data_IF_102397905325
#
_entry.id   IF_102397905325
#
_cell.length_a   1.000
_cell.length_b   1.000
_cell.length_c   1.000
_cell.angle_alpha   90.00
_cell.angle_beta   90.00
_cell.angle_gamma   90.00
#
_symmetry.space_group_name_H-M   'P 1'
#
loop_
_entity.id
_entity.type
_entity.pdbx_description
1 polymer ?
#
# COMPACT_ATOMS: atom_id res chain seq x y z
N UNK A 1 46.59 -75.95 -8.86
CA UNK A 1 47.31 -74.89 -9.47
C UNK A 1 47.64 -74.81 -10.73
N UNK A 2 47.75 -73.99 -11.56
CA UNK A 2 47.31 -72.34 -11.44
C UNK A 2 46.65 -72.39 -12.94
N UNK A 3 46.01 -71.50 -13.69
CA UNK A 3 46.15 -70.20 -13.19
C UNK A 3 45.06 -68.95 -14.29
N UNK A 4 44.53 -67.89 -13.37
CA UNK A 4 44.63 -67.11 -13.94
C UNK A 4 44.57 -66.37 -15.25
N UNK A 5 43.52 -66.06 -16.12
CA UNK A 5 43.35 -64.80 -17.13
C UNK A 5 42.31 -63.70 -16.51
N UNK A 6 42.63 -62.57 -16.48
CA UNK A 6 42.24 -61.64 -16.20
C UNK A 6 41.46 -60.96 -17.11
N UNK A 7 39.74 -61.04 -17.17
CA UNK A 7 39.28 -60.11 -18.63
C UNK A 7 39.78 -58.65 -18.49
N UNK A 8 40.27 -58.36 -19.18
CA UNK A 8 40.57 -56.99 -19.41
C UNK A 8 39.07 -56.47 -20.14
N UNK A 9 37.90 -55.69 -19.87
CA UNK A 9 36.74 -55.14 -20.34
C UNK A 9 37.34 -54.03 -20.88
N UNK A 10 37.51 -53.70 -22.29
CA UNK A 10 37.82 -52.63 -22.62
C UNK A 10 36.45 -52.10 -22.96
N UNK A 11 35.99 -50.77 -22.00
CA UNK A 11 35.09 -50.13 -22.23
C UNK A 11 35.33 -49.11 -23.45
N UNK A 12 34.08 -48.58 -23.65
CA UNK A 12 34.05 -48.21 -25.60
C UNK A 12 34.01 -46.66 -25.43
N UNK A 13 35.53 -46.57 -25.85
CA UNK A 13 35.79 -44.94 -25.99
C UNK A 13 35.19 -43.94 -26.08
N UNK A 14 33.40 -44.47 -26.79
CA UNK A 14 32.95 -42.87 -27.40
C UNK A 14 31.83 -42.46 -26.20
N UNK A 15 31.54 -43.43 -24.92
CA UNK A 15 30.68 -42.78 -23.87
C UNK A 15 31.47 -41.85 -22.78
N UNK A 16 32.65 -41.86 -23.08
CA UNK A 16 32.97 -40.84 -21.95
C UNK A 16 33.19 -39.56 -22.50
N UNK A 17 33.21 -39.28 -24.09
CA UNK A 17 33.36 -37.99 -24.82
C UNK A 17 31.96 -37.75 -25.11
N UNK A 18 30.82 -38.20 -24.93
CA UNK A 18 29.52 -37.81 -24.81
C UNK A 18 28.77 -37.43 -23.47
N UNK A 19 29.37 -38.07 -22.36
CA UNK A 19 28.78 -37.68 -20.74
C UNK A 19 29.73 -35.44 -20.68
N UNK A 20 31.15 -35.44 -21.21
CA UNK A 20 31.79 -34.67 -20.76
C UNK A 20 31.16 -33.38 -21.70
N UNK A 21 30.20 -33.64 -23.04
CA UNK A 21 29.81 -32.44 -23.70
C UNK A 21 28.58 -32.15 -23.10
N UNK A 22 27.42 -32.91 -22.21
CA UNK A 22 26.62 -32.48 -21.56
C UNK A 22 26.99 -31.71 -20.44
N UNK A 23 28.16 -31.93 -19.55
CA UNK A 23 28.67 -30.91 -18.79
C UNK A 23 28.68 -29.52 -18.84
N UNK A 24 29.01 -28.97 -20.23
CA UNK A 24 28.59 -27.68 -20.48
C UNK A 24 27.63 -27.07 -20.64
N UNK A 25 26.71 -27.44 -20.72
CA UNK A 25 25.54 -26.67 -20.94
C UNK A 25 24.73 -25.95 -20.18
N UNK A 26 25.55 -25.61 -18.43
CA UNK A 26 25.26 -25.32 -17.12
C UNK A 26 25.80 -23.93 -16.86
N UNK A 27 25.71 -23.01 -17.67
CA UNK A 27 26.45 -21.83 -17.29
C UNK A 27 25.73 -20.23 -18.22
N UNK A 28 24.63 -20.46 -18.40
CA UNK A 28 23.90 -20.02 -19.45
C UNK A 28 22.71 -18.63 -17.99
N UNK A 29 23.24 -18.13 -16.96
CA UNK A 29 22.26 -17.32 -16.10
C UNK A 29 21.85 -16.59 -17.35
N UNK A 30 20.51 -16.68 -17.33
CA UNK A 30 19.67 -15.38 -18.03
C UNK A 30 20.13 -14.04 -16.85
N UNK A 31 20.92 -13.34 -17.10
CA UNK A 31 20.75 -12.20 -16.37
C UNK A 31 18.98 -11.42 -17.02
N UNK A 32 18.21 -11.91 -15.72
CA UNK A 32 17.06 -11.10 -16.42
C UNK A 32 17.60 -9.85 -15.67
N UNK A 33 18.15 -9.28 -17.13
CA UNK A 33 18.02 -7.50 -17.58
C UNK A 33 15.85 -7.06 -17.40
N UNK A 34 15.70 -6.75 -16.01
CA UNK A 34 14.62 -6.72 -15.71
C UNK A 34 14.02 -5.31 -16.92
N UNK A 35 13.69 -6.09 -17.89
CA UNK A 35 12.99 -4.91 -18.49
C UNK A 35 11.94 -4.05 -17.98
N UNK A 36 12.20 -3.08 -18.06
CA UNK A 36 10.94 -2.23 -17.08
C UNK A 36 10.08 -2.08 -18.21
N UNK A 37 8.98 -2.89 -18.27
CA UNK A 37 8.17 -3.28 -18.91
C UNK A 37 6.68 -2.27 -18.55
N UNK A 38 7.26 -0.59 -19.32
CA UNK A 38 6.04 -0.21 -19.72
C UNK A 38 4.65 -0.03 -20.03
N UNK A 39 4.30 -0.81 -19.40
CA UNK A 39 2.31 -1.45 -19.87
C UNK A 39 1.97 -0.22 -20.17
N UNK A 40 1.57 -0.21 -21.74
CA UNK A 40 1.06 1.79 -22.28
C UNK A 40 -0.03 1.85 -21.51
N UNK A 41 -0.18 2.89 -21.21
CA UNK A 41 -1.33 3.61 -20.97
C UNK A 41 -2.46 2.88 -21.87
N UNK A 42 -3.85 2.56 -21.45
CA UNK A 42 -4.66 2.07 -21.48
C UNK A 42 -5.75 2.83 -21.35
N UNK A 43 -6.07 3.80 -21.82
CA UNK A 43 -7.34 4.77 -21.64
C UNK A 43 -8.98 4.33 -21.93
N UNK A 44 -8.60 3.06 -21.64
CA UNK A 44 -10.20 2.03 -21.96
C UNK A 44 -10.38 2.36 -20.44
N UNK A 45 -10.12 1.88 -18.92
CA UNK A 45 -10.68 1.68 -17.87
C UNK A 45 -11.23 3.25 -17.67
N UNK A 46 -11.93 3.60 -17.31
CA UNK A 46 -12.84 4.80 -17.10
C UNK A 46 -13.51 4.56 -15.56
N UNK A 47 -13.53 3.09 -15.17
CA UNK A 47 -14.47 2.86 -13.96
C UNK A 47 -13.05 2.71 -13.03
N UNK A 48 -12.43 2.56 -13.27
CA UNK A 48 -11.44 2.33 -11.79
C UNK A 48 -10.60 3.20 -10.62
N UNK A 49 -11.04 4.26 -11.67
CA UNK A 49 -9.99 5.26 -10.80
C UNK A 49 -11.38 6.88 -10.90
N UNK A 50 -12.66 6.46 -10.84
CA UNK A 50 -13.60 7.19 -11.04
C UNK A 50 -15.14 6.72 -10.55
N UNK A 51 -16.27 7.25 -9.45
CA UNK A 51 -17.17 6.93 -9.10
C UNK A 51 -17.76 8.09 -9.14
N UNK A 52 -19.60 8.08 -9.49
CA UNK A 52 -20.47 8.96 -9.43
C UNK A 52 -20.58 8.75 -7.80
N UNK A 53 -21.63 9.60 -7.18
CA UNK A 53 -21.81 9.54 -5.97
C UNK A 53 -23.17 11.02 -5.83
N UNK A 54 -23.97 10.43 -5.34
CA UNK A 54 -25.36 11.30 -5.17
C UNK A 54 -25.51 12.38 -4.22
N UNK A 55 -24.47 12.99 -3.86
CA UNK A 55 -24.31 14.07 -3.16
C UNK A 55 -23.46 15.59 -4.12
N UNK A 56 -23.34 16.37 -2.92
CA UNK A 56 -22.68 17.71 -3.38
C UNK A 56 -20.84 17.28 -3.40
N UNK A 57 -20.10 18.08 -3.99
CA UNK A 57 -18.85 18.08 -4.10
C UNK A 57 -18.46 17.77 -3.13
N UNK A 58 -18.72 18.84 -2.08
CA UNK A 58 -17.98 19.34 -0.27
C UNK A 58 -18.48 17.72 0.03
N UNK A 59 -19.84 17.50 0.45
CA UNK A 59 -19.92 16.22 1.22
C UNK A 59 -19.53 14.98 0.59
N UNK A 60 -18.98 14.84 -0.78
CA UNK A 60 -18.36 13.82 -1.36
C UNK A 60 -17.25 13.51 -1.04
N UNK A 61 -16.17 14.71 -1.02
CA UNK A 61 -14.90 15.54 -0.15
C UNK A 61 -14.60 15.27 0.92
N UNK A 62 -15.72 15.67 1.99
CA UNK A 62 -15.89 15.36 3.12
C UNK A 62 -15.40 14.02 4.00
N UNK A 63 -16.53 13.10 2.91
CA UNK A 63 -16.28 11.49 3.23
C UNK A 63 -15.17 11.19 2.84
N UNK A 64 -14.29 11.60 1.25
CA UNK A 64 -12.94 11.17 0.61
C UNK A 64 -11.97 11.49 2.09
N UNK A 65 -12.54 12.64 2.61
CA UNK A 65 -11.46 12.63 3.77
C UNK A 65 -11.47 12.11 5.08
N UNK A 66 -12.70 11.44 5.59
CA UNK A 66 -13.30 10.70 6.34
C UNK A 66 -12.34 9.61 6.19
N UNK A 67 -12.65 8.83 4.82
CA UNK A 67 -11.68 7.72 4.85
C UNK A 67 -10.84 7.62 4.67
N UNK A 68 -9.78 8.54 4.25
CA UNK A 68 -8.58 8.55 4.33
C UNK A 68 -7.99 8.27 5.36
N UNK A 69 -8.24 9.12 6.56
CA UNK A 69 -8.11 9.34 8.12
C UNK A 69 -8.28 8.09 8.72
N UNK A 70 -9.51 7.42 8.31
CA UNK A 70 -9.61 5.68 8.40
C UNK A 70 -8.64 5.13 8.23
N UNK A 71 -7.82 5.20 7.24
CA UNK A 71 -7.03 4.40 7.36
C UNK A 71 -5.53 4.62 7.31
N UNK A 72 -5.31 5.83 8.24
CA UNK A 72 -4.29 6.44 8.71
C UNK A 72 -3.45 7.00 7.54
N UNK A 73 -3.99 7.78 6.67
CA UNK A 73 -3.46 8.45 5.84
C UNK A 73 -3.37 10.15 6.49
N UNK A 74 -2.44 10.65 6.59
CA UNK A 74 -1.64 11.78 6.60
C UNK A 74 -2.48 12.78 5.77
N UNK A 75 -3.74 13.64 5.99
CA UNK A 75 -4.09 14.70 5.04
C UNK A 75 -3.68 15.74 5.10
N UNK A 76 -2.96 16.24 3.50
CA UNK A 76 -1.94 17.05 3.31
C UNK A 76 -3.24 18.37 3.10
N UNK A 77 -3.85 18.48 2.10
CA UNK A 77 -4.56 19.26 1.42
C UNK A 77 -6.33 18.96 1.71
N UNK A 78 -7.08 19.60 2.01
CA UNK A 78 -8.62 19.15 1.94
C UNK A 78 -9.07 20.32 1.42
N UNK A 79 -10.47 20.63 0.29
CA UNK A 79 -11.37 21.62 0.63
C UNK A 79 -12.11 21.03 -0.14
N UNK A 80 -13.44 21.99 -1.14
CA UNK A 80 -14.73 21.62 -1.06
C UNK A 80 -14.34 20.29 -2.46
N UNK A 81 -13.26 20.55 -3.59
CA UNK A 81 -13.11 19.90 -4.39
C UNK A 81 -11.61 18.85 -4.70
N UNK A 82 -11.42 18.95 -3.40
CA UNK A 82 -9.75 18.30 -3.78
C UNK A 82 -9.92 17.89 -2.31
N UNK A 83 -9.20 16.70 -2.08
CA UNK A 83 -8.52 16.04 -0.56
C UNK A 83 -7.11 15.46 -1.21
N UNK A 84 -6.23 15.36 -0.37
CA UNK A 84 -4.49 14.70 -0.84
C UNK A 84 -4.72 14.26 0.75
N UNK A 85 -3.68 12.80 0.62
CA UNK A 85 -3.11 12.20 1.77
C UNK A 85 -2.06 11.94 1.15
N UNK A 86 -1.40 11.44 2.74
CA UNK A 86 0.01 10.32 1.63
C UNK A 86 0.07 9.80 3.34
N UNK A 87 0.71 8.61 3.08
CA UNK A 87 0.60 7.55 4.45
C UNK A 87 2.20 6.96 3.52
N UNK A 88 3.57 6.95 4.66
CA UNK A 88 4.66 6.61 4.75
C UNK A 88 4.73 4.96 5.48
N UNK A 89 5.49 4.23 4.62
CA UNK A 89 5.89 2.68 5.31
C UNK A 89 6.83 2.18 4.81
N UNK A 90 7.40 1.74 5.77
CA UNK A 90 8.97 1.25 5.97
C UNK A 90 9.02 -0.34 5.94
N UNK A 91 9.02 -1.19 4.99
CA UNK A 91 9.02 -2.89 4.87
C UNK A 91 10.09 -3.32 4.99
N UNK A 92 11.13 -2.58 4.57
CA UNK A 92 12.27 -3.35 5.11
C UNK A 92 13.64 -1.73 6.03
N UNK A 93 14.67 -2.57 6.46
CA UNK A 93 15.25 -1.71 7.16
C UNK A 93 16.02 -0.79 5.55
N UNK A 94 16.48 0.41 5.79
CA UNK A 94 16.73 1.25 4.65
C UNK A 94 15.77 1.52 3.33
N UNK A 95 14.04 0.41 3.35
CA UNK A 95 13.62 0.58 2.17
C UNK A 95 12.33 1.68 2.49
N UNK A 96 11.97 2.85 1.75
CA UNK A 96 10.98 3.84 2.55
C UNK A 96 10.22 3.52 1.47
N UNK A 97 8.60 3.35 1.45
CA UNK A 97 7.91 3.69 0.75
C UNK A 97 7.10 4.81 1.12
N UNK A 98 6.39 5.67 0.66
CA UNK A 98 5.46 6.72 0.54
C UNK A 98 4.16 6.30 -0.80
N UNK A 99 2.72 6.70 0.01
CA UNK A 99 1.51 6.54 -0.93
C UNK A 99 1.00 7.93 -1.00
N UNK A 100 1.43 8.83 -2.08
CA UNK A 100 0.32 9.83 -2.07
C UNK A 100 -0.89 9.72 -3.06
N UNK A 101 -2.24 9.98 -2.30
CA UNK A 101 -3.73 9.76 -2.38
C UNK A 101 -4.01 11.30 -2.63
N UNK A 102 -4.72 11.17 -4.17
CA UNK A 102 -5.21 12.48 -4.26
C UNK A 102 -6.46 11.89 -4.74
N UNK A 103 -8.02 13.00 -4.08
CA UNK A 103 -9.51 12.41 -4.64
C UNK A 103 -9.41 14.38 -5.20
N UNK A 104 -10.41 14.01 -6.08
CA UNK A 104 -10.65 15.32 -6.50
C UNK A 104 -12.39 15.16 -7.22
N UNK A 105 -13.30 15.60 -6.49
CA UNK A 105 -14.85 15.78 -6.55
C UNK A 105 -15.05 16.58 -7.48
N UNK A 106 -15.29 15.99 -8.73
CA UNK A 106 -16.01 17.44 -9.97
C UNK A 106 -17.58 17.21 -9.98
N UNK A 107 -18.10 18.39 -9.85
CA UNK A 107 -19.63 18.60 -10.14
C UNK A 107 -19.91 18.08 -11.25
N UNK A 108 -21.24 16.57 -11.81
CA UNK A 108 -21.99 16.33 -12.38
C UNK A 108 -22.17 17.39 -13.21
N UNK A 109 -22.48 17.75 -14.46
CA UNK A 109 -23.50 18.25 -15.60
C UNK A 109 -25.10 17.59 -15.26
N UNK A 110 -25.75 18.36 -14.05
CA UNK A 110 -27.05 17.74 -13.93
C UNK A 110 -28.18 18.09 -14.98
N UNK A 111 -28.84 17.72 -15.60
CA UNK A 111 -30.25 17.82 -16.49
C UNK A 111 -30.88 18.43 -15.23
N UNK A 112 -31.85 19.62 -15.65
CA UNK A 112 -32.33 20.34 -15.13
C UNK A 112 -33.25 19.36 -13.98
N UNK A 113 -33.04 19.33 -12.76
CA UNK A 113 -34.58 18.93 -12.19
C UNK A 113 -33.58 17.78 -11.62
N UNK A 114 -32.42 16.96 -11.77
CA UNK A 114 -31.86 15.96 -10.86
C UNK A 114 -31.29 16.67 -9.76
N UNK A 115 -31.50 15.73 -9.27
CA UNK A 115 -30.11 15.41 -7.70
C UNK A 115 -28.93 15.73 -7.99
N UNK A 116 -27.97 16.60 -7.07
CA UNK A 116 -26.81 16.78 -7.32
C UNK A 116 -26.12 15.59 -7.37
N UNK A 117 -25.25 15.44 -8.65
CA UNK A 117 -24.49 14.04 -8.50
C UNK A 117 -22.64 15.05 -9.01
N UNK A 118 -21.99 14.37 -8.30
CA UNK A 118 -20.76 14.24 -8.52
C UNK A 118 -19.50 12.74 -8.99
N UNK A 119 -18.96 12.90 -9.74
CA UNK A 119 -17.32 12.36 -10.00
C UNK A 119 -16.86 12.68 -9.13
N UNK A 120 -16.27 11.50 -8.46
CA UNK A 120 -14.98 11.34 -7.47
C UNK A 120 -13.81 10.75 -8.36
N UNK A 121 -13.04 11.28 -8.69
CA UNK A 121 -11.41 11.51 -9.46
C UNK A 121 -10.75 10.73 -8.56
N UNK A 122 -9.79 9.49 -8.12
CA UNK A 122 -8.99 9.34 -7.51
C UNK A 122 -7.67 8.24 -8.21
N UNK A 123 -6.54 9.26 -7.35
CA UNK A 123 -5.28 8.55 -8.24
C UNK A 123 -4.64 8.51 -6.97
N UNK A 124 -3.46 7.42 -6.94
CA UNK A 124 -2.68 7.04 -6.00
C UNK A 124 -1.01 6.95 -6.54
N UNK A 125 -0.15 7.43 -6.09
CA UNK A 125 0.91 7.37 -6.10
C UNK A 125 1.74 6.64 -5.26
N UNK A 126 2.42 5.67 -5.48
CA UNK A 126 3.44 5.36 -4.96
C UNK A 126 4.96 5.79 -5.34
N UNK A 127 5.71 6.05 -4.55
CA UNK A 127 7.40 6.71 -4.27
C UNK A 127 8.08 5.75 -3.14
N UNK A 128 9.10 4.86 -4.17
CA UNK A 128 10.05 4.24 -3.07
C UNK A 128 11.06 4.71 -3.41
N UNK A 129 11.81 5.25 -1.94
CA UNK A 129 13.30 5.61 -2.00
C UNK A 129 14.01 4.11 -1.11
N UNK A 130 15.16 4.18 -1.74
CA UNK A 130 16.43 3.50 -1.09
C UNK A 130 17.39 4.36 -0.26
N UNK A 131 18.29 3.75 0.71
CA UNK A 131 19.63 4.30 0.65
C UNK A 131 20.60 4.21 -0.19
N UNK A 132 21.33 5.22 -0.33
CA UNK A 132 22.65 4.99 -0.95
C UNK A 132 23.16 5.60 -0.26
N UNK A 133 24.25 4.47 0.23
CA UNK A 133 25.23 4.89 1.08
C UNK A 133 26.72 4.90 -0.07
N UNK A 134 26.52 6.34 0.30
CA UNK A 134 28.32 6.80 -0.39
C UNK A 134 29.41 7.07 0.59
N UNK A 135 30.70 6.43 0.20
CA UNK A 135 31.35 6.39 0.82
C UNK A 135 32.67 7.32 0.03
N UNK A 136 32.46 8.61 0.81
CA UNK A 136 33.65 9.29 0.20
C UNK A 136 34.64 9.45 1.13
N UNK A 137 35.68 9.47 1.00
CA UNK A 137 36.94 9.57 1.42
C UNK A 137 37.38 10.72 1.40
N UNK A 138 37.74 11.72 2.43
CA UNK A 138 38.38 12.95 2.27
C UNK A 138 40.40 12.31 2.97
N UNK A 139 41.32 12.72 1.76
CA UNK A 139 42.54 12.52 1.51
C UNK A 139 42.96 13.70 2.28
N UNK A 140 43.53 13.55 3.07
CA UNK A 140 44.02 15.08 4.01
C UNK A 140 45.65 14.83 3.47
N UNK A 141 46.25 15.70 2.44
CA UNK A 141 47.41 15.70 2.36
C UNK A 141 48.31 16.48 3.35
N UNK A 142 49.24 15.63 4.45
CA UNK A 142 50.44 15.85 5.08
C UNK A 142 51.96 16.38 4.24
N UNK A 143 51.87 17.66 3.90
CA UNK A 143 53.08 17.88 3.25
C UNK A 143 54.44 16.86 3.36
N UNK A 144 55.54 16.34 2.55
CA UNK A 144 56.77 15.75 2.79
C UNK A 144 56.60 14.39 3.09
N UNK A 145 56.02 13.59 3.74
CA UNK A 145 55.54 12.89 4.42
C UNK A 145 54.73 11.63 4.09
N UNK A 146 53.79 11.89 2.98
CA UNK A 146 52.81 10.69 2.55
C UNK A 146 51.62 10.95 2.93
N UNK A 147 50.71 10.22 2.41
CA UNK A 147 48.73 10.75 2.71
C UNK A 147 48.50 9.35 3.63
N UNK A 148 48.28 9.59 4.72
CA UNK A 148 47.75 9.43 5.67
C UNK A 148 45.92 9.24 5.45
N UNK A 149 45.62 7.92 4.88
CA UNK A 149 43.60 7.99 4.68
C UNK A 149 43.57 7.51 6.01
N UNK A 150 42.77 7.92 6.79
CA UNK A 150 41.85 7.67 7.75
C UNK A 150 40.75 7.34 7.56
N UNK A 151 39.84 6.11 7.58
CA UNK A 151 38.75 5.63 6.86
C UNK A 151 37.75 6.07 8.08
N UNK A 152 37.41 7.75 8.20
CA UNK A 152 36.43 7.92 9.09
C UNK A 152 34.71 7.25 7.66
N UNK A 153 34.50 6.41 9.08
CA UNK A 153 32.76 6.02 8.81
C UNK A 153 32.00 6.72 8.15
N UNK A 154 31.93 8.01 7.67
CA UNK A 154 30.72 9.46 7.68
C UNK A 154 30.11 8.57 6.38
N UNK A 155 28.62 7.72 6.82
CA UNK A 155 27.98 7.06 5.45
C UNK A 155 26.90 8.36 5.36
N UNK A 156 27.07 9.10 4.66
CA UNK A 156 26.21 10.06 3.91
C UNK A 156 24.83 9.26 3.72
N UNK A 157 23.33 8.72 4.34
CA UNK A 157 23.14 8.15 3.48
C UNK A 157 21.61 8.91 2.80
N UNK A 158 22.33 9.37 1.49
CA UNK A 158 21.03 9.82 1.26
C UNK A 158 19.89 9.15 0.23
N UNK A 159 18.48 9.43 0.43
CA UNK A 159 17.12 9.37 0.27
C UNK A 159 17.28 9.59 -1.13
N UNK A 160 17.33 8.19 -2.25
CA UNK A 160 17.66 8.99 -3.84
C UNK A 160 16.04 7.76 -4.00
N UNK A 161 14.95 8.41 -4.75
CA UNK A 161 13.61 8.35 -5.61
C UNK A 161 14.34 7.08 -6.08
N UNK A 162 13.94 5.95 -5.98
CA UNK A 162 14.05 4.66 -7.09
C UNK A 162 13.11 4.12 -8.02
N UNK A 163 11.88 4.33 -7.43
CA UNK A 163 10.49 4.28 -8.48
C UNK A 163 9.86 5.48 -7.66
N UNK A 164 8.94 5.51 -8.50
CA UNK A 164 7.80 6.11 -8.77
C UNK A 164 6.57 5.66 -9.63
N UNK A 165 5.60 5.13 -9.20
CA UNK A 165 4.48 4.03 -9.91
C UNK A 165 3.42 4.56 -9.50
N UNK A 166 2.29 4.81 -10.33
CA UNK A 166 0.66 4.51 -9.82
C UNK A 166 0.50 3.15 -9.71
N UNK A 167 -0.28 3.57 -8.86
CA UNK A 167 -1.33 2.61 -8.26
C UNK A 167 -2.49 2.17 -9.20
N UNK A 168 -2.45 0.75 -9.66
CA UNK A 168 -3.51 0.17 -10.80
C UNK A 168 -4.46 -0.86 -10.53
N UNK A 169 -3.78 -1.28 -8.82
CA UNK A 169 -4.68 -2.52 -8.40
C UNK A 169 -6.52 -1.68 -8.14
N UNK A 170 -7.05 -2.22 -9.33
CA UNK A 170 -8.62 -1.95 -8.76
C UNK A 170 -9.36 -2.87 -7.65
N UNK A 171 -8.99 -3.52 -6.71
CA UNK A 171 -8.93 -3.76 -5.10
C UNK A 171 -9.06 -3.03 -4.54
N UNK A 172 -7.71 -1.72 -4.58
CA UNK A 172 -7.34 -0.86 -4.06
C UNK A 172 -8.40 -0.06 -4.32
N UNK A 173 -8.65 0.41 -5.39
CA UNK A 173 -9.53 1.77 -5.41
C UNK A 173 -11.17 0.92 -5.14
N UNK A 174 -11.27 0.03 -5.31
CA UNK A 174 -12.42 -0.47 -4.78
C UNK A 174 -12.89 -0.44 -3.25
N UNK A 175 -11.92 -1.03 -2.44
CA UNK A 175 -12.23 -0.17 -0.99
C UNK A 175 -11.90 0.68 -0.83
N UNK A 176 -11.53 1.90 -1.02
CA UNK A 176 -11.65 3.09 -0.73
C UNK A 176 -13.15 3.92 -1.39
N UNK A 177 -13.66 3.55 -2.36
CA UNK A 177 -14.73 4.04 -2.97
C UNK A 177 -15.78 3.27 -2.04
N UNK A 178 -15.64 2.02 -1.21
CA UNK A 178 -16.66 1.56 -0.52
C UNK A 178 -16.55 2.58 1.03
N UNK A 179 -15.47 2.69 1.48
CA UNK A 179 -15.08 3.54 2.77
C UNK A 179 -16.36 4.76 2.02
N UNK A 180 -15.98 5.42 1.38
CA UNK A 180 -16.11 7.24 0.79
C UNK A 180 -18.08 6.80 0.60
N UNK A 181 -18.52 6.02 0.44
CA UNK A 181 -19.72 5.20 0.68
C UNK A 181 -20.61 5.28 1.43
N UNK A 182 -19.93 4.76 2.74
CA UNK A 182 -19.98 4.59 3.93
C UNK A 182 -19.90 6.05 4.68
N UNK A 183 -19.22 6.80 4.36
CA UNK A 183 -19.28 7.78 5.32
C UNK A 183 -19.95 8.91 4.44
N UNK A 184 -20.96 8.73 3.27
CA UNK A 184 -21.63 9.35 2.52
C UNK A 184 -22.87 9.24 3.04
N UNK A 185 -22.94 7.74 3.41
CA UNK A 185 -24.58 7.40 4.42
C UNK A 185 -24.47 7.47 5.74
N UNK A 186 -25.27 8.64 6.13
CA UNK A 186 -25.55 9.15 7.19
C UNK A 186 -26.01 7.84 8.51
N UNK A 187 -24.43 7.77 9.04
CA UNK A 187 -24.59 6.28 10.06
C UNK A 187 -25.56 6.12 10.99
N UNK A 188 -26.61 5.27 10.57
CA UNK A 188 -27.78 4.35 10.59
C UNK A 188 -27.52 3.77 12.00
N UNK A 189 -26.45 4.20 12.78
CA UNK A 189 -26.33 3.80 14.42
C UNK A 189 -26.65 5.03 14.79
N UNK A 190 -27.63 6.22 14.52
CA UNK A 190 -28.11 6.73 15.72
C UNK A 190 -29.76 5.91 16.16
N UNK A 191 -29.75 5.09 17.57
CA UNK A 191 -30.82 4.52 17.66
C UNK A 191 -31.83 5.94 17.45
N UNK A 192 -33.15 5.36 17.16
CA UNK A 192 -34.09 6.74 16.68
C UNK A 192 -34.08 7.65 17.99
N UNK A 193 -33.99 8.87 17.77
CA UNK A 193 -34.36 10.10 19.15
C UNK A 193 -35.60 9.42 19.86
N UNK A 194 -35.81 10.05 20.80
CA UNK A 194 -36.93 8.73 21.71
C UNK A 194 -37.98 10.03 20.92
N UNK A 195 -38.96 9.87 20.85
CA UNK A 195 -40.15 10.23 20.05
C UNK A 195 -41.04 11.09 21.80
N UNK A 196 -41.00 12.79 21.06
CA UNK A 196 -41.16 12.80 22.23
C UNK A 196 -42.57 12.91 22.40
N UNK A 197 -43.19 11.62 23.29
CA UNK A 197 -44.78 11.16 23.41
C UNK A 197 -44.54 10.08 24.24
N UNK A 198 -43.59 9.35 24.47
CA UNK A 198 -43.80 7.94 24.91
C UNK A 198 -43.08 7.98 26.49
N UNK A 199 -43.78 8.22 27.50
CA UNK A 199 -43.59 8.15 29.03
C UNK A 199 -43.13 6.86 28.75
N UNK A 200 -41.88 6.72 29.32
CA UNK A 200 -41.69 5.01 29.99
C UNK A 200 -42.16 5.25 31.57
N UNK A 201 -43.07 4.76 31.86
CA UNK A 201 -43.36 4.65 33.14
C UNK A 201 -42.11 4.13 34.17
N UNK A 202 -41.89 5.00 35.32
CA UNK A 202 -40.96 4.59 36.01
C UNK A 202 -40.75 3.18 36.52
N UNK A 203 -39.63 2.87 36.68
CA UNK A 203 -39.35 1.42 37.07
C UNK A 203 -39.71 1.52 38.53
N UNK A 204 -41.40 0.51 38.69
CA UNK A 204 -41.63 -0.24 40.10
C UNK A 204 -40.72 -0.05 40.39
N UNK A 205 -39.93 0.65 41.43
CA UNK A 205 -39.36 0.63 43.02
C UNK A 205 -40.31 -0.37 44.12
N UNK A 206 -39.83 -1.74 44.00
CA UNK A 206 -39.94 -2.91 44.65
C UNK A 206 -39.08 -2.08 45.85
N UNK A 207 -39.72 -1.98 46.76
CA UNK A 207 -39.95 -1.51 48.34
C UNK A 207 -39.81 -3.02 48.80
N UNK A 208 -38.93 -2.98 49.97
CA UNK A 208 -38.89 -4.37 50.74
C UNK A 208 -40.07 -4.52 51.22
N UNK A 209 -41.10 -5.49 51.53
CA UNK A 209 -42.03 -6.28 52.49
C UNK A 209 -41.58 -5.71 53.50
N UNK A 210 -42.26 -5.22 54.96
CA UNK A 210 -41.92 -5.44 55.78
C UNK A 210 -42.18 -6.61 56.57
N UNK A 211 -41.47 -7.50 57.16
CA UNK A 211 -41.88 -8.78 57.51
C UNK A 211 -43.08 -8.24 59.05
N UNK A 212 -44.56 -8.98 58.71
CA UNK A 212 -45.40 -9.12 59.66
C UNK A 212 -44.81 -9.80 60.97
N UNK A 213 -44.78 -8.84 62.06
CA UNK A 213 -44.45 -9.58 63.35
C UNK A 213 -46.06 -9.84 63.84
N UNK A 214 -46.90 -11.26 63.55
CA UNK A 214 -47.33 -11.85 65.07
C UNK A 214 -48.35 -13.03 64.57
N UNK A 215 -47.24 -14.24 65.45
CA UNK A 215 -47.90 -15.45 65.44
C UNK A 215 -47.90 -15.95 66.65
N UNK A 216 -48.96 -16.00 67.74
CA UNK A 216 -48.78 -16.20 69.05
C UNK A 216 -49.52 -14.91 69.94
#
# INVERSE_FOLDING_TARGET
MPLLFSSILRAPMPWVFAALALALSGCGTRSSSTRINYEPEAFNSTTTHSRTFMATEAQTCEAARRALLSQGYLVTAANADLVTGRKSFQPANEVHVEVEFRVVCAKEVAEKGRRSSTIAFVSALQDRYSLKKTNNSASVGVGALGSLSLPFSASDDALVKVASETLTDERFYDRFFTLLDRFLSPAEDEPPAPEPGVSVPPPATTFPVRPSPNRG
#
